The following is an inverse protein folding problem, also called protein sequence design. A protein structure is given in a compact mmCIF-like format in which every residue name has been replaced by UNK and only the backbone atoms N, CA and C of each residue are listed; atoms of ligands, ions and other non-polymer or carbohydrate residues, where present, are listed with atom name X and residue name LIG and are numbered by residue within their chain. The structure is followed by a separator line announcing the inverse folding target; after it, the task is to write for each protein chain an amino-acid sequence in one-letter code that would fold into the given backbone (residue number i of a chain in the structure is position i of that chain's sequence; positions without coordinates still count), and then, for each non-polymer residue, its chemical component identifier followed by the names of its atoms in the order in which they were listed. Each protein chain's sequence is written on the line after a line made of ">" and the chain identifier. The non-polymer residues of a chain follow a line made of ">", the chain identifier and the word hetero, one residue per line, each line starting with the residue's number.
data_IF_455115600853
#
_entry.id   IF_455115600853
#
_cell.length_a   1.000
_cell.length_b   1.000
_cell.length_c   1.000
_cell.angle_alpha   90.00
_cell.angle_beta   90.00
_cell.angle_gamma   90.00
#
_symmetry.space_group_name_H-M   'P 1'
#
loop_
_entity.id
_entity.type
_entity.pdbx_description
1 polymer ?
#
# COMPACT_ATOMS: atom_id res chain seq x y z
N UNK A 1 16.26 1.63 19.30
CA UNK A 1 16.69 1.65 17.89
C UNK A 1 16.41 3.30 17.42
N UNK A 2 17.58 4.25 17.71
CA UNK A 2 17.43 5.24 17.52
C UNK A 2 17.56 5.14 15.71
N UNK A 3 16.47 6.51 14.88
CA UNK A 3 16.20 6.23 13.73
C UNK A 3 17.64 7.46 13.15
N UNK A 4 18.11 7.24 11.95
CA UNK A 4 19.17 8.70 11.45
C UNK A 4 18.15 9.49 11.23
N UNK A 5 18.81 10.54 10.95
CA UNK A 5 18.48 11.84 10.53
C UNK A 5 17.53 11.67 9.13
N UNK A 6 18.30 11.23 8.17
CA UNK A 6 17.97 10.60 6.72
C UNK A 6 16.86 9.90 6.76
N UNK A 7 16.88 8.76 7.69
CA UNK A 7 15.71 8.07 7.95
C UNK A 7 14.25 9.09 8.25
N UNK A 8 14.56 9.68 9.33
CA UNK A 8 13.33 10.52 9.61
C UNK A 8 13.00 11.44 8.73
N UNK A 9 13.75 11.98 8.27
CA UNK A 9 13.63 13.25 6.89
C UNK A 9 12.65 12.02 5.86
N UNK A 10 12.90 10.89 5.39
CA UNK A 10 12.18 9.88 3.90
C UNK A 10 11.15 9.33 5.15
N UNK A 11 10.75 9.30 5.83
CA UNK A 11 9.74 8.88 6.71
C UNK A 11 8.72 10.35 6.80
N UNK A 12 9.31 11.22 6.83
CA UNK A 12 8.70 12.70 6.95
C UNK A 12 7.83 13.19 5.57
N UNK A 13 8.72 12.40 4.28
CA UNK A 13 8.53 12.95 2.63
C UNK A 13 7.76 11.41 2.58
N UNK A 14 7.20 10.63 2.66
CA UNK A 14 6.89 9.39 2.91
C UNK A 14 4.52 9.83 3.45
N UNK A 15 5.26 10.30 4.64
CA UNK A 15 3.72 10.75 5.44
C UNK A 15 3.30 12.01 5.26
N UNK A 16 4.36 12.91 4.69
CA UNK A 16 3.49 14.13 3.85
C UNK A 16 3.03 13.97 2.88
N UNK A 17 3.48 12.86 1.71
CA UNK A 17 3.14 12.37 0.61
C UNK A 17 1.32 11.83 0.45
N UNK A 18 1.54 10.61 1.68
CA UNK A 18 0.14 10.03 2.54
C UNK A 18 -0.57 10.71 2.59
N UNK A 19 -0.66 11.80 3.71
CA UNK A 19 -1.40 12.95 4.38
C UNK A 19 -2.37 13.79 3.38
N UNK A 20 -1.64 13.96 2.11
CA UNK A 20 -2.37 14.75 1.00
C UNK A 20 -2.96 14.02 0.18
N UNK A 21 -2.81 12.69 0.05
CA UNK A 21 -4.32 11.69 -0.32
C UNK A 21 -4.72 10.96 0.40
N UNK A 22 -4.86 10.56 1.68
CA UNK A 22 -5.95 10.22 2.36
C UNK A 22 -7.21 10.33 2.09
N UNK A 23 -8.00 10.85 1.11
CA UNK A 23 -9.07 11.46 0.84
C UNK A 23 -9.58 9.85 -0.62
N UNK A 24 -8.19 9.43 -0.69
CA UNK A 24 -8.24 7.89 -1.53
C UNK A 24 -8.32 6.83 -0.72
N UNK A 25 -8.14 6.94 -0.19
CA UNK A 25 -7.81 5.26 1.19
C UNK A 25 -9.28 4.56 1.24
N UNK A 26 -8.89 3.63 0.91
CA UNK A 26 -9.88 2.28 1.05
C UNK A 26 -9.59 1.37 2.27
N UNK A 27 -11.06 1.37 2.93
CA UNK A 27 -10.49 -0.04 4.29
C UNK A 27 -10.86 -0.96 3.83
N UNK A 28 -9.77 -2.02 3.87
CA UNK A 28 -9.60 -3.72 3.48
C UNK A 28 -10.52 -4.35 4.81
N UNK A 29 -9.93 -4.33 6.16
CA UNK A 29 -10.28 -4.79 7.34
C UNK A 29 -10.23 -4.07 8.33
N UNK A 30 -11.02 -4.53 9.78
CA UNK A 30 -10.25 -4.05 10.93
C UNK A 30 -9.47 -4.69 11.53
N UNK A 31 -8.81 -4.66 12.09
CA UNK A 31 -7.73 -5.79 13.51
C UNK A 31 -8.83 -7.12 14.00
N UNK A 32 -8.63 -8.02 13.40
CA UNK A 32 -9.43 -9.36 14.05
C UNK A 32 -10.24 -9.80 13.03
N UNK A 33 -10.69 -8.58 11.75
CA UNK A 33 -11.47 -9.15 11.09
C UNK A 33 -11.16 -10.10 9.78
N UNK A 34 -12.03 -10.62 9.21
CA UNK A 34 -12.22 -11.24 8.03
C UNK A 34 -11.99 -10.21 6.71
N UNK A 35 -10.76 -10.39 5.60
CA UNK A 35 -11.56 -9.58 4.56
C UNK A 35 -12.79 -10.15 3.55
N UNK A 36 -13.50 -8.71 3.69
CA UNK A 36 -14.87 -9.23 3.19
C UNK A 36 -14.40 -8.48 1.91
N UNK A 37 -14.33 -9.55 0.30
CA UNK A 37 -13.40 -9.83 -1.09
C UNK A 37 -14.62 -8.60 -1.96
N UNK A 38 -15.82 -9.01 -1.52
CA UNK A 38 -16.92 -8.06 -2.09
C UNK A 38 -17.06 -6.46 -1.65
N UNK A 39 -17.25 -6.81 -0.83
CA UNK A 39 -17.18 -4.95 0.03
C UNK A 39 -16.24 -3.97 0.06
N UNK A 40 -14.84 -4.76 -0.53
CA UNK A 40 -13.75 -4.30 -0.86
C UNK A 40 -13.52 -4.27 -2.31
N UNK A 41 -13.94 -5.00 -3.31
CA UNK A 41 -13.78 -4.91 -5.03
C UNK A 41 -15.09 -3.85 -4.87
N UNK A 42 -15.99 -3.46 -4.17
CA UNK A 42 -17.31 -2.61 -4.46
C UNK A 42 -16.47 -1.29 -4.34
N UNK A 43 -15.64 -0.92 -2.89
CA UNK A 43 -15.47 0.28 -2.05
C UNK A 43 -13.89 0.66 -3.94
N UNK A 44 -13.81 -0.29 -4.43
CA UNK A 44 -12.35 0.21 -4.77
C UNK A 44 -12.85 0.47 -6.58
N UNK A 45 -13.68 -0.51 -6.87
CA UNK A 45 -14.52 -0.05 -8.22
C UNK A 45 -15.09 1.21 -8.22
N UNK A 46 -15.94 1.95 -6.82
CA UNK A 46 -16.59 3.22 -6.53
C UNK A 46 -15.55 4.22 -6.86
N UNK A 47 -14.06 4.19 -6.11
CA UNK A 47 -12.94 4.72 -5.87
C UNK A 47 -12.55 5.10 -7.37
N UNK A 48 -12.41 3.75 -8.20
CA UNK A 48 -11.65 4.23 -9.75
C UNK A 48 -12.21 4.74 -10.39
N UNK A 49 -13.62 4.56 -10.47
CA UNK A 49 -14.71 5.02 -11.38
C UNK A 49 -14.91 6.55 -11.12
N UNK A 50 -14.52 6.81 -10.36
CA UNK A 50 -14.25 8.28 -9.42
C UNK A 50 -13.56 9.32 -10.08
N UNK A 51 -12.25 8.36 -10.04
CA UNK A 51 -10.61 8.69 -10.34
C UNK A 51 -10.65 8.72 -12.34
N UNK A 52 -10.90 7.75 -12.86
CA UNK A 52 -10.86 7.80 -14.20
C UNK A 52 -9.68 8.01 -14.50
N UNK A 53 -8.81 7.61 -14.24
CA UNK A 53 -7.12 7.77 -14.19
C UNK A 53 -6.63 6.51 -15.19
N UNK A 54 -5.64 7.10 -16.05
CA UNK A 54 -4.96 5.73 -17.11
C UNK A 54 -4.19 4.89 -16.47
N UNK A 55 -3.41 5.30 -15.44
CA UNK A 55 -2.60 4.86 -14.28
C UNK A 55 -2.83 5.01 -13.10
N UNK A 56 -2.65 4.49 -12.26
CA UNK A 56 -2.54 4.57 -10.68
C UNK A 56 -1.46 3.64 -9.55
N UNK A 57 -1.10 4.28 -8.82
CA UNK A 57 0.08 3.99 -7.61
C UNK A 57 -0.83 3.50 -6.54
N UNK A 58 -1.00 2.63 -5.82
CA UNK A 58 -1.46 2.38 -4.49
C UNK A 58 -0.40 1.67 -3.86
N UNK A 59 -0.68 2.03 -2.08
CA UNK A 59 -0.28 1.66 -0.67
C UNK A 59 -0.91 0.79 0.11
N UNK A 60 -0.89 -0.17 0.43
CA UNK A 60 -1.05 -1.32 1.22
C UNK A 60 -0.41 -0.54 2.43
N UNK A 61 -1.29 -0.17 3.41
CA UNK A 61 -1.14 0.19 4.48
C UNK A 61 -1.53 -0.91 5.91
N UNK A 62 -0.69 -1.02 6.93
CA UNK A 62 -0.66 -2.01 8.60
C UNK A 62 -0.92 0.05 9.33
N UNK A 63 -1.95 0.31 9.48
CA UNK A 63 -2.36 0.70 10.71
C UNK A 63 -2.50 0.29 12.06
N UNK A 64 -1.80 0.75 12.83
CA UNK A 64 -1.73 0.41 14.35
C UNK A 64 -1.99 2.05 15.03
N UNK A 65 -1.73 1.70 16.37
CA UNK A 65 -2.24 3.03 16.87
C UNK A 65 -1.73 3.98 17.17
N UNK A 66 -0.15 4.01 17.08
CA UNK A 66 0.48 4.82 17.15
C UNK A 66 1.13 5.45 15.33
N UNK A 67 1.06 4.86 14.84
CA UNK A 67 1.34 5.16 13.04
C UNK A 67 0.33 3.82 11.87
N UNK A 68 0.96 4.37 10.64
CA UNK A 68 0.46 3.84 9.58
C UNK A 68 1.65 3.53 8.97
N UNK A 69 1.97 2.09 8.22
CA UNK A 69 3.18 1.69 8.03
C UNK A 69 2.68 1.47 6.65
N UNK A 70 3.57 1.06 5.59
CA UNK A 70 3.24 0.74 4.46
C UNK A 70 4.32 -0.94 4.33
N UNK A 71 3.11 -1.82 4.03
CA UNK A 71 3.68 -3.18 3.55
C UNK A 71 3.71 -3.40 2.41
N UNK A 72 3.32 -2.60 1.23
CA UNK A 72 3.14 -3.01 -0.06
C UNK A 72 2.93 -1.53 -1.04
N UNK A 73 3.79 -1.53 -1.87
CA UNK A 73 3.42 -0.51 -2.71
C UNK A 73 3.29 -0.71 -4.38
N UNK A 74 2.38 -0.60 -5.26
CA UNK A 74 2.78 -0.97 -6.38
C UNK A 74 1.66 0.10 -7.13
N UNK A 75 1.78 -0.45 -8.51
CA UNK A 75 1.16 0.61 -9.48
C UNK A 75 0.28 -0.43 -10.50
N UNK A 76 -0.56 0.07 -10.94
CA UNK A 76 -1.61 -0.97 -12.26
C UNK A 76 -2.63 0.11 -12.77
N UNK A 77 -2.93 -0.12 -14.45
CA UNK A 77 -4.13 0.55 -14.91
C UNK A 77 -5.34 -0.71 -14.61
N UNK A 78 -5.64 -1.35 -13.78
CA UNK A 78 -7.00 -1.68 -13.17
C UNK A 78 -6.25 -2.29 -11.62
N UNK A 79 -6.69 -1.36 -10.68
CA UNK A 79 -6.14 -1.55 -9.71
C UNK A 79 -7.08 -2.52 -8.93
N UNK A 80 -8.44 -2.36 -9.19
CA UNK A 80 -9.34 -3.80 -9.02
C UNK A 80 -9.15 -4.55 -9.26
N UNK A 81 -8.90 -5.23 -10.84
CA UNK A 81 -8.58 -6.39 -11.04
C UNK A 81 -6.76 -6.97 -10.05
N UNK A 82 -5.95 -6.22 -10.50
CA UNK A 82 -4.83 -6.26 -9.37
C UNK A 82 -5.58 -6.63 -7.98
N UNK A 83 -5.66 -6.21 -7.38
CA UNK A 83 -5.91 -6.05 -6.35
C UNK A 83 -7.48 -7.07 -6.11
N UNK A 84 -7.98 -7.35 -6.68
CA UNK A 84 -8.81 -9.14 -7.17
C UNK A 84 -7.52 -10.26 -7.01
N UNK A 85 -7.04 -9.91 -7.62
CA UNK A 85 -5.69 -11.24 -7.67
C UNK A 85 -4.48 -11.37 -6.37
N UNK A 86 -4.69 -10.31 -5.72
CA UNK A 86 -4.05 -10.23 -4.56
C UNK A 86 -4.79 -10.63 -3.52
N UNK A 87 -6.03 -10.55 -3.30
CA UNK A 87 -6.84 -11.21 -2.24
C UNK A 87 -7.03 -12.49 -2.29
N UNK A 88 -7.02 -13.05 -3.92
CA UNK A 88 -7.37 -14.85 -4.14
C UNK A 88 -5.95 -15.21 -3.66
N UNK A 89 -4.77 -14.62 -3.67
CA UNK A 89 -3.04 -15.13 -3.45
C UNK A 89 -3.16 -15.41 -2.21
N UNK A 90 -3.80 -13.75 -1.73
CA UNK A 90 -3.65 -14.16 0.02
C UNK A 90 -4.79 -15.25 1.10
N UNK A 91 -5.61 -15.18 0.29
CA UNK A 91 -6.67 -16.20 0.82
C UNK A 91 -5.75 -17.47 0.59
N UNK A 92 -4.88 -17.65 -0.88
CA UNK A 92 -4.25 -19.35 -0.76
C UNK A 92 -3.18 -19.61 -0.13
N UNK A 93 -2.26 -18.72 -0.10
CA UNK A 93 -1.52 -18.37 1.04
C UNK A 93 0.14 -18.83 0.53
N UNK A 94 0.18 -19.00 -1.34
CA UNK A 94 1.41 -20.05 -1.60
C UNK A 94 2.27 -19.10 -2.17
N UNK A 95 3.03 -19.09 -2.44
CA UNK A 95 4.65 -18.63 -3.54
C UNK A 95 4.76 -17.13 -2.37
N UNK A 96 4.78 -16.21 -3.06
CA UNK A 96 4.86 -15.01 -2.51
C UNK A 96 3.77 -14.06 -1.45
N UNK A 97 3.02 -15.11 -1.78
CA UNK A 97 1.27 -14.63 -0.35
C UNK A 97 1.97 -15.39 0.91
N UNK A 98 2.60 -16.56 0.79
CA UNK A 98 3.01 -16.87 1.81
C UNK A 98 3.30 -16.02 3.19
N UNK A 99 4.66 -14.76 2.34
CA UNK A 99 5.36 -14.20 3.55
C UNK A 99 3.68 -12.81 3.89
N UNK A 100 2.93 -12.65 2.78
CA UNK A 100 1.94 -11.81 3.17
C UNK A 100 0.93 -12.55 3.89
N UNK A 101 0.69 -13.52 4.28
CA UNK A 101 0.16 -13.79 5.27
C UNK A 101 0.35 -14.02 6.29
N UNK A 102 1.77 -14.23 6.61
CA UNK A 102 2.70 -14.41 7.69
C UNK A 102 2.60 -12.73 8.25
N UNK A 103 2.64 -11.71 7.65
CA UNK A 103 2.62 -10.49 7.97
C UNK A 103 0.82 -9.74 8.28
N UNK A 104 0.17 -10.39 7.74
CA UNK A 104 -1.23 -9.75 7.24
C UNK A 104 -2.07 -10.41 8.18
N UNK A 105 -2.04 -11.82 8.57
CA UNK A 105 -2.96 -12.47 8.56
C UNK A 105 -2.78 -13.40 10.24
N UNK A 106 -3.51 -13.11 11.58
CA UNK A 106 -3.08 -14.05 12.91
C UNK A 106 -2.83 -15.12 12.42
N UNK A 107 -1.68 -15.95 12.96
CA UNK A 107 -1.26 -17.34 12.87
C UNK A 107 -2.56 -18.32 13.04
N UNK A 108 -2.50 -19.66 12.39
CA UNK A 108 -3.98 -20.11 12.67
C UNK A 108 -6.00 -20.02 12.08
N UNK A 109 -4.99 -18.33 11.33
CA UNK A 109 -6.62 -17.84 11.66
C UNK A 109 -6.70 -17.44 10.01
N UNK A 110 -8.39 -16.48 9.42
CA UNK A 110 -8.37 -15.81 8.16
C UNK A 110 -8.58 -14.26 8.84
N UNK A 111 -8.18 -14.20 9.92
CA UNK A 111 -8.29 -12.42 10.13
C UNK A 111 -6.93 -11.61 10.17
N UNK A 112 -7.20 -10.78 9.99
CA UNK A 112 -6.15 -9.82 10.01
C UNK A 112 -5.20 -9.59 11.40
N UNK A 113 -4.54 -9.00 11.34
CA UNK A 113 -3.51 -8.55 12.43
C UNK A 113 -3.86 -7.78 12.82
N UNK A 114 -3.79 -6.39 12.01
CA UNK A 114 -3.75 -4.70 11.97
C UNK A 114 -5.04 -4.46 11.04
N UNK A 115 -5.62 -3.03 11.18
CA UNK A 115 -5.98 -2.50 10.62
C UNK A 115 -5.50 -2.44 9.15
N UNK A 116 -6.14 -3.00 7.98
CA UNK A 116 -5.49 -3.12 6.68
C UNK A 116 -6.23 -1.90 5.66
N UNK A 117 -5.35 -0.81 5.46
CA UNK A 117 -6.05 -0.04 4.42
C UNK A 117 -5.46 0.25 3.06
N UNK A 118 -6.02 0.49 1.96
CA UNK A 118 -5.64 0.30 1.10
C UNK A 118 -5.48 1.96 -0.26
N UNK A 119 -4.70 2.72 0.15
CA UNK A 119 -3.91 4.13 -0.83
C UNK A 119 -4.56 3.80 -2.50
N UNK A 120 -5.46 4.67 -3.12
CA UNK A 120 -5.62 3.83 -4.46
C UNK A 120 -5.43 5.64 -5.41
N UNK A 121 -4.45 6.13 -5.73
CA UNK A 121 -4.60 7.74 -6.31
C UNK A 121 -3.77 7.47 -7.75
N UNK A 122 -4.89 7.79 -8.51
CA UNK A 122 -4.64 7.93 -10.33
C UNK A 122 -3.73 9.38 -10.80
N UNK A 123 -3.29 8.96 -11.87
CA UNK A 123 -2.32 9.83 -11.96
C UNK A 123 -2.80 10.96 -12.03
N UNK A 124 -3.62 11.79 -12.59
CA UNK A 124 -4.33 12.78 -12.72
C UNK A 124 -4.61 13.39 -11.06
N UNK A 125 -4.79 12.52 -10.17
CA UNK A 125 -4.87 13.14 -8.81
C UNK A 125 -3.52 13.28 -7.83
N UNK A 126 -2.88 12.66 -8.37
CA UNK A 126 -0.95 12.87 -7.50
C UNK A 126 -0.49 14.71 -7.72
N UNK A 127 -1.22 14.84 -6.73
CA UNK A 127 -0.78 16.22 -6.11
C UNK A 127 0.78 17.03 -6.58
N UNK A 128 1.32 16.60 -5.88
CA UNK A 128 2.71 15.83 -6.09
C UNK A 128 3.57 15.61 -6.19
N UNK A 129 5.17 15.07 -6.38
CA UNK A 129 5.98 13.98 -6.52
C UNK A 129 6.14 13.24 -4.91
N UNK A 130 6.85 12.67 -4.58
CA UNK A 130 6.92 12.06 -3.06
C UNK A 130 8.40 12.84 -2.93
N UNK A 131 9.32 12.91 -3.99
CA UNK A 131 10.73 13.69 -3.25
C UNK A 131 10.38 15.15 -4.05
N UNK A 132 10.51 15.93 -3.43
CA UNK A 132 10.77 17.50 -4.43
C UNK A 132 11.31 17.22 -5.68
N UNK A 133 11.10 17.71 -6.86
CA UNK A 133 11.88 18.20 -8.32
C UNK A 133 11.35 17.08 -8.71
N UNK A 134 11.13 15.28 -8.20
CA UNK A 134 11.26 14.84 -9.22
C UNK A 134 10.00 14.36 -10.50
N UNK A 135 9.64 13.39 -11.19
CA UNK A 135 8.22 13.84 -12.07
C UNK A 135 7.25 13.22 -11.29
N UNK A 136 5.77 13.48 -11.29
CA UNK A 136 5.01 13.45 -11.40
C UNK A 136 4.34 11.52 -11.35
N UNK A 137 4.70 11.51 -12.40
CA UNK A 137 4.18 9.70 -13.11
C UNK A 137 4.07 8.44 -12.37
N UNK A 138 3.09 8.20 -12.71
CA UNK A 138 2.65 6.92 -11.85
C UNK A 138 4.18 6.14 -11.57
N UNK A 139 4.74 5.86 -12.52
CA UNK A 139 5.63 4.85 -12.19
C UNK A 139 7.57 5.49 -11.38
N UNK A 140 7.19 6.79 -12.08
CA UNK A 140 8.99 7.63 -10.68
C UNK A 140 7.88 7.87 -9.27
N UNK A 141 6.89 8.00 -9.17
CA UNK A 141 5.80 8.19 -7.77
C UNK A 141 5.97 6.89 -7.06
N UNK A 142 5.88 5.62 -7.62
CA UNK A 142 6.28 4.10 -6.71
C UNK A 142 7.49 4.04 -7.19
N UNK A 143 8.00 4.48 -7.38
CA UNK A 143 9.79 4.10 -7.63
C UNK A 143 10.06 4.67 -6.16
N UNK A 144 9.78 6.38 -6.19
CA UNK A 144 10.12 7.16 -4.79
C UNK A 144 9.67 6.87 -3.67
N UNK A 145 8.07 6.57 -3.34
CA UNK A 145 7.22 5.97 -2.24
C UNK A 145 7.93 4.51 -1.76
N UNK A 146 8.88 3.66 -2.52
CA UNK A 146 9.24 2.00 -2.46
C UNK A 146 10.12 2.72 -2.09
N UNK A 147 11.50 3.76 -2.41
CA UNK A 147 12.52 3.80 -1.43
C UNK A 147 12.80 4.61 -0.62
N UNK A 148 11.53 5.39 -0.15
CA UNK A 148 11.61 6.17 1.08
C UNK A 148 10.75 5.09 1.98
N UNK A 149 9.93 4.37 1.78
CA UNK A 149 9.46 3.66 2.81
C UNK A 149 10.29 2.14 3.24
N UNK A 150 11.54 1.74 1.70
CA UNK A 150 12.74 0.93 2.44
C UNK A 150 13.32 1.68 3.24
N UNK A 151 13.86 2.86 3.18
CA UNK A 151 14.65 3.47 3.94
C UNK A 151 14.46 3.91 5.50
N UNK A 152 12.68 4.09 5.44
CA UNK A 152 12.17 4.90 6.59
C UNK A 152 11.56 3.98 7.61
N UNK A 153 11.20 3.05 6.88
CA UNK A 153 10.21 2.08 8.11
C UNK A 153 10.63 0.66 8.22
N UNK A 154 10.80 0.28 9.42
CA UNK A 154 11.59 -0.70 9.71
C UNK A 154 11.03 -2.14 9.62
N UNK A 155 9.96 -2.35 8.79
CA UNK A 155 9.48 -3.51 8.37
C UNK A 155 9.76 -3.53 6.49
N UNK A 156 10.58 -4.65 6.38
CA UNK A 156 10.69 -4.80 4.65
C UNK A 156 9.49 -4.59 3.77
N UNK A 157 8.97 -3.79 3.16
CA UNK A 157 8.06 -4.10 2.03
C UNK A 157 8.20 -5.48 1.55
N UNK A 158 6.84 -5.96 1.04
CA UNK A 158 6.08 -7.27 0.50
C UNK A 158 6.29 -7.03 -1.00
N UNK A 159 7.02 -5.88 -1.47
CA UNK A 159 7.31 -6.01 -3.29
C UNK A 159 8.66 -6.85 -3.29
N UNK A 160 8.08 -8.51 -3.70
CA UNK A 160 9.42 -9.55 -4.22
C UNK A 160 8.67 -9.53 -5.78
N UNK A 161 9.26 -8.74 -6.66
CA UNK A 161 9.26 -9.21 -8.06
C UNK A 161 10.21 -7.75 -8.02
N UNK A 162 11.93 -8.25 -8.03
CA UNK A 162 13.04 -7.47 -8.35
C UNK A 162 13.83 -7.18 -7.26
N UNK A 163 14.02 -7.74 -6.04
CA UNK A 163 14.85 -8.07 -5.39
C UNK A 163 15.55 -9.13 -4.58
N UNK A 164 16.39 -9.88 -5.76
CA UNK A 164 17.33 -10.94 -5.27
C UNK A 164 18.22 -10.31 -4.51
N UNK A 165 18.71 -10.82 -3.83
CA UNK A 165 19.71 -10.66 -2.97
C UNK A 165 21.00 -11.16 -3.96
#
# INVERSE_FOLDING_TARGET
>A
MTWSADAIRKRALFDGWLAAHLDFLVPLASAGEEIDRRTVQARLTSLVGRQQAPEYVYVLLERRPAEMTPAYIGKALSPRERWTQHLIGLARGTGSYARWRTRLLREGHESVRFDLQLLVVGEPQVQFPPIPDFPMTIGAVEYQLVGLAADAYPLRLLNHEGQTR
#
